data_IF_401225041480
#
_entry.id   IF_401225041480
#
_cell.length_a   1.000
_cell.length_b   1.000
_cell.length_c   1.000
_cell.angle_alpha   90.00
_cell.angle_beta   90.00
_cell.angle_gamma   90.00
#
_symmetry.space_group_name_H-M   'P 1'
#
loop_
_entity.id
_entity.type
_entity.pdbx_description
1 polymer ?
#
# COMPACT_ATOMS: atom_id res chain seq x y z
N UNK A 1 3.08 58.35 17.00
CA UNK A 1 2.23 57.89 17.40
C UNK A 1 1.61 57.33 15.67
N UNK A 2 1.55 56.23 15.15
CA UNK A 2 0.72 55.99 13.75
C UNK A 2 0.20 54.43 13.83
N UNK A 3 -0.98 55.30 14.20
CA UNK A 3 -2.16 53.66 14.15
C UNK A 3 -1.90 52.83 12.83
N UNK A 4 -1.55 51.54 12.76
CA UNK A 4 -1.62 50.82 11.43
C UNK A 4 -2.83 49.87 11.47
N UNK A 5 -3.54 49.79 10.20
CA UNK A 5 -4.61 49.21 9.92
C UNK A 5 -4.97 48.08 9.52
N UNK A 6 -5.54 47.03 10.68
CA UNK A 6 -5.72 45.67 10.45
C UNK A 6 -6.66 45.65 9.14
N UNK A 7 -6.04 44.64 8.25
CA UNK A 7 -6.82 44.16 7.52
C UNK A 7 -7.92 42.83 7.55
N UNK A 8 -9.17 43.11 7.77
CA UNK A 8 -10.03 42.24 7.86
C UNK A 8 -9.70 41.66 6.27
N UNK A 9 -9.96 40.34 6.19
CA UNK A 9 -9.88 39.22 5.06
C UNK A 9 -11.04 39.17 4.89
N UNK A 10 -12.17 38.54 3.82
CA UNK A 10 -13.45 38.36 3.68
C UNK A 10 -14.01 37.08 4.02
N UNK A 11 -15.38 36.95 4.24
CA UNK A 11 -15.50 35.54 4.57
C UNK A 11 -15.67 34.47 3.39
N UNK A 12 -14.92 33.14 3.46
CA UNK A 12 -15.02 31.79 2.52
C UNK A 12 -16.29 31.58 2.58
N UNK A 13 -16.94 31.47 0.81
CA UNK A 13 -18.13 30.82 0.87
C UNK A 13 -18.17 29.23 0.51
N UNK A 14 -18.19 28.20 1.33
CA UNK A 14 -18.44 26.80 1.46
C UNK A 14 -19.60 26.87 0.15
N UNK A 15 -18.83 26.03 -1.01
CA UNK A 15 -19.96 25.27 -1.66
C UNK A 15 -20.05 23.63 -1.38
N UNK A 16 -21.08 23.59 -0.92
CA UNK A 16 -21.08 22.08 -0.46
C UNK A 16 -22.04 21.42 -2.04
N UNK A 17 -21.21 20.34 -2.59
CA UNK A 17 -21.73 19.66 -3.88
C UNK A 17 -21.96 18.48 -3.10
N UNK A 18 -23.54 18.60 -3.42
CA UNK A 18 -24.57 17.03 -3.03
C UNK A 18 -24.00 16.15 -4.10
N UNK A 19 -23.82 15.01 -4.01
CA UNK A 19 -23.49 13.94 -4.37
C UNK A 19 -24.86 12.73 -4.27
N UNK A 20 -25.37 12.63 -5.42
CA UNK A 20 -26.37 11.81 -5.49
C UNK A 20 -26.25 10.01 -5.30
N UNK A 21 -27.71 9.90 -3.98
CA UNK A 21 -27.50 8.45 -3.39
C UNK A 21 -28.26 7.96 -4.70
N UNK A 22 -27.63 6.84 -5.04
CA UNK A 22 -28.09 5.70 -5.82
C UNK A 22 -29.36 5.23 -5.54
N UNK A 23 -30.21 5.18 -4.84
CA UNK A 23 -31.02 3.89 -4.73
C UNK A 23 -31.63 3.06 -6.01
N UNK A 24 -31.53 1.93 -5.91
CA UNK A 24 -32.12 1.11 -6.26
C UNK A 24 -33.13 0.30 -6.23
N UNK A 25 -34.47 -0.04 -6.99
CA UNK A 25 -35.83 -0.08 -6.44
C UNK A 25 -35.83 -1.78 -5.86
N UNK A 26 -36.71 -2.16 -5.02
CA UNK A 26 -37.34 -3.18 -4.88
C UNK A 26 -37.99 -3.94 -6.33
N UNK A 27 -37.31 -5.33 -6.34
CA UNK A 27 -38.37 -5.82 -7.24
C UNK A 27 -39.04 -7.00 -6.48
N UNK A 28 -40.63 -6.32 -6.07
CA UNK A 28 -41.19 -7.71 -5.12
C UNK A 28 -41.63 -8.32 -6.65
N UNK A 29 -41.59 -9.75 -6.64
CA UNK A 29 -42.37 -10.54 -7.43
C UNK A 29 -43.25 -11.88 -6.68
N UNK A 30 -44.25 -12.92 -7.50
CA UNK A 30 -45.23 -13.44 -6.07
C UNK A 30 -44.72 -14.36 -6.59
N UNK A 31 -45.19 -15.55 -5.22
CA UNK A 31 -44.78 -16.56 -5.33
C UNK A 31 -45.95 -17.33 -5.83
N UNK A 32 -45.53 -18.67 -6.73
CA UNK A 32 -46.52 -19.72 -7.21
C UNK A 32 -45.68 -21.42 -7.10
N UNK A 33 -46.33 -22.07 -6.33
CA UNK A 33 -46.29 -23.49 -6.13
C UNK A 33 -45.90 -24.33 -7.33
N UNK A 34 -45.27 -25.15 -7.48
CA UNK A 34 -44.92 -26.13 -6.31
C UNK A 34 -44.16 -27.89 -7.07
N UNK A 35 -43.44 -29.03 -6.37
CA UNK A 35 -42.55 -29.89 -6.28
C UNK A 35 -42.19 -30.60 -7.43
N UNK A 36 -40.81 -30.66 -7.65
CA UNK A 36 -40.73 -31.99 -8.61
C UNK A 36 -39.27 -32.75 -7.57
N UNK A 37 -40.07 -33.85 -7.54
CA UNK A 37 -38.60 -35.26 -7.96
C UNK A 37 -37.39 -34.68 -6.59
N UNK A 38 -37.39 -35.42 -5.86
CA UNK A 38 -36.17 -35.72 -4.99
C UNK A 38 -35.47 -36.95 -5.40
N UNK A 39 -34.84 -37.02 -6.29
CA UNK A 39 -34.01 -38.21 -6.59
C UNK A 39 -32.93 -38.05 -5.33
N UNK A 40 -32.80 -39.13 -4.87
CA UNK A 40 -31.81 -39.05 -3.75
C UNK A 40 -30.15 -39.47 -4.90
N UNK A 41 -29.59 -38.07 -5.67
CA UNK A 41 -28.97 -38.11 -6.00
C UNK A 41 -27.78 -37.64 -4.95
N UNK A 42 -26.45 -38.63 -4.55
CA UNK A 42 -25.43 -39.02 -4.19
C UNK A 42 -25.17 -37.97 -3.19
N UNK A 43 -24.69 -37.33 -1.86
CA UNK A 43 -24.30 -36.33 -1.43
C UNK A 43 -23.07 -35.79 -2.07
N UNK A 44 -23.17 -34.68 -2.34
CA UNK A 44 -21.90 -34.09 -3.12
C UNK A 44 -20.78 -34.21 -2.08
N UNK A 45 -19.61 -34.82 -2.97
CA UNK A 45 -18.25 -35.21 -2.49
C UNK A 45 -17.84 -33.62 -1.74
N UNK A 46 -17.33 -33.21 -0.44
CA UNK A 46 -16.93 -32.17 0.13
C UNK A 46 -15.59 -32.36 -1.18
N UNK A 47 -15.88 -31.03 -2.02
CA UNK A 47 -14.98 -30.69 -2.41
C UNK A 47 -13.82 -29.78 -2.00
N UNK A 48 -12.95 -30.79 -1.43
CA UNK A 48 -11.70 -30.59 -0.87
C UNK A 48 -11.17 -29.38 -1.57
N UNK A 49 -10.87 -28.22 -0.68
CA UNK A 49 -10.42 -26.83 -1.20
C UNK A 49 -8.83 -27.22 -1.42
N UNK A 50 -8.06 -26.89 -2.90
CA UNK A 50 -6.97 -27.37 -3.14
C UNK A 50 -6.32 -27.12 -2.29
N UNK A 51 -5.00 -27.99 -1.92
CA UNK A 51 -4.47 -27.55 -0.04
C UNK A 51 -3.93 -26.59 -0.22
N UNK A 52 -4.03 -25.66 0.95
CA UNK A 52 -3.02 -24.36 1.09
C UNK A 52 -1.78 -24.77 0.73
N UNK A 53 -1.17 -24.09 -0.75
CA UNK A 53 0.39 -24.18 -1.34
C UNK A 53 1.21 -23.95 0.44
N UNK A 54 1.53 -25.40 0.06
CA UNK A 54 2.51 -26.39 1.27
C UNK A 54 4.23 -25.23 0.69
N UNK A 55 3.93 -24.54 2.15
CA UNK A 55 4.46 -23.93 2.18
C UNK A 55 6.30 -24.26 1.91
N UNK A 56 6.48 -24.21 0.45
CA UNK A 56 8.09 -24.39 -0.31
C UNK A 56 8.78 -23.79 0.97
N UNK A 57 9.80 -24.44 1.01
CA UNK A 57 11.10 -24.10 2.66
C UNK A 57 11.47 -23.04 1.72
N UNK A 58 11.66 -22.06 2.67
CA UNK A 58 12.23 -20.73 2.59
C UNK A 58 13.53 -21.11 2.18
N UNK A 59 13.92 -20.07 1.17
CA UNK A 59 15.24 -20.03 0.37
C UNK A 59 16.16 -19.93 1.92
N UNK A 60 17.05 -21.14 2.07
CA UNK A 60 18.48 -20.63 3.14
C UNK A 60 18.51 -19.25 2.65
N UNK A 61 18.24 -18.13 3.62
CA UNK A 61 19.07 -17.00 3.82
C UNK A 61 20.00 -16.50 2.42
N UNK A 62 19.17 -16.16 1.31
CA UNK A 62 19.85 -15.32 0.64
C UNK A 62 20.59 -14.26 0.87
N UNK A 63 22.04 -14.37 1.08
CA UNK A 63 23.08 -13.32 1.81
C UNK A 63 23.59 -12.38 0.80
N UNK A 64 22.90 -12.34 -0.77
CA UNK A 64 23.27 -11.66 -1.56
C UNK A 64 22.71 -9.96 -1.74
N UNK A 65 23.00 -9.03 -2.29
CA UNK A 65 22.17 -7.60 -1.98
C UNK A 65 21.09 -7.42 -2.40
N UNK A 66 20.20 -6.87 -1.81
CA UNK A 66 18.72 -7.07 -2.44
C UNK A 66 18.40 -6.00 -2.06
N UNK A 67 17.06 -5.52 -2.83
CA UNK A 67 16.57 -3.93 -3.00
C UNK A 67 14.80 -4.66 -2.57
N UNK A 68 14.21 -3.59 -1.83
CA UNK A 68 12.57 -4.07 -1.72
C UNK A 68 11.98 -2.62 -1.76
N UNK A 69 10.96 -2.33 -2.06
CA UNK A 69 9.98 -1.00 -1.61
C UNK A 69 9.16 -1.91 -1.39
N UNK A 70 9.09 -0.78 0.19
CA UNK A 70 8.22 -0.54 1.25
C UNK A 70 7.22 0.03 0.85
N UNK A 71 5.63 -0.16 1.15
CA UNK A 71 4.82 0.61 1.07
C UNK A 71 3.76 0.60 2.24
N UNK A 72 3.53 1.57 2.75
CA UNK A 72 2.49 1.43 3.69
C UNK A 72 0.75 2.05 3.16
N UNK A 73 0.33 1.06 3.37
CA UNK A 73 -1.27 1.04 3.49
C UNK A 73 -1.90 1.68 4.02
N UNK A 74 -3.28 2.46 3.29
CA UNK A 74 -4.22 3.14 4.57
C UNK A 74 -5.34 2.60 5.75
N UNK A 75 -4.67 1.37 5.98
CA UNK A 75 -4.83 0.57 7.27
C UNK A 75 -3.72 0.62 8.11
N UNK A 76 -2.79 1.10 7.50
CA UNK A 76 -1.39 1.55 8.44
C UNK A 76 -0.55 -0.15 8.51
N UNK A 77 -1.03 -0.75 7.82
CA UNK A 77 -0.15 -2.04 7.40
C UNK A 77 1.33 -1.73 6.36
N UNK A 78 2.31 -2.40 6.47
CA UNK A 78 3.17 -2.12 5.32
C UNK A 78 3.39 -3.56 4.75
N UNK A 79 3.44 -3.07 3.05
CA UNK A 79 3.85 -4.41 2.17
C UNK A 79 5.37 -4.02 1.75
N UNK A 80 5.93 -5.16 1.40
CA UNK A 80 7.76 -5.10 0.97
C UNK A 80 7.11 -5.79 -0.14
N UNK A 81 7.75 -5.26 -1.82
CA UNK A 81 8.00 -5.57 -2.73
C UNK A 81 9.17 -5.63 -3.19
N UNK A 82 9.95 -7.14 -3.32
CA UNK A 82 11.24 -7.20 -3.99
C UNK A 82 11.88 -6.95 -5.02
N UNK A 83 12.20 -5.73 -5.75
CA UNK A 83 13.05 -5.52 -6.73
C UNK A 83 13.79 -6.54 -7.27
N UNK A 84 13.29 -7.24 -8.71
CA UNK A 84 14.04 -7.87 -9.18
C UNK A 84 13.92 -7.27 -10.66
N UNK A 85 15.55 -7.69 -11.12
CA UNK A 85 15.68 -7.33 -12.39
C UNK A 85 15.63 -8.27 -13.22
N UNK A 86 14.49 -8.32 -14.48
CA UNK A 86 14.74 -9.41 -15.81
C UNK A 86 15.05 -9.19 -16.45
N UNK A 87 16.33 -10.50 -16.44
CA UNK A 87 16.79 -10.47 -17.62
C UNK A 87 16.24 -9.68 -19.22
N UNK A 88 17.30 -8.82 -19.80
CA UNK A 88 16.81 -8.22 -21.26
C UNK A 88 15.88 -9.79 -21.64
N UNK A 89 15.00 -9.32 -22.57
CA UNK A 89 13.80 -10.11 -23.50
C UNK A 89 12.93 -11.12 -22.48
N UNK A 90 13.23 -11.29 -21.34
CA UNK A 90 12.71 -12.35 -20.45
C UNK A 90 11.37 -11.30 -19.29
N UNK A 91 10.16 -11.90 -19.63
CA UNK A 91 9.05 -11.45 -19.03
C UNK A 91 9.35 -12.29 -17.16
N UNK A 92 9.55 -12.03 -16.65
CA UNK A 92 9.86 -12.49 -15.22
C UNK A 92 8.05 -11.97 -14.42
N UNK A 93 7.48 -13.16 -13.71
CA UNK A 93 6.38 -12.83 -13.10
C UNK A 93 7.22 -12.51 -11.29
N UNK A 94 7.19 -11.47 -10.79
CA UNK A 94 8.17 -10.67 -9.78
C UNK A 94 7.52 -11.05 -8.44
N UNK A 95 7.99 -11.69 -7.66
CA UNK A 95 7.58 -12.24 -6.31
C UNK A 95 6.27 -11.44 -5.81
N UNK A 96 5.23 -12.18 -5.22
CA UNK A 96 3.94 -11.10 -4.72
C UNK A 96 4.69 -10.26 -3.59
N UNK A 97 4.12 -9.33 -3.42
CA UNK A 97 4.20 -8.56 -2.16
C UNK A 97 4.02 -9.16 -0.68
N UNK A 98 4.92 -9.24 0.15
CA UNK A 98 4.89 -9.87 1.66
C UNK A 98 4.01 -8.40 3.01
N UNK A 99 3.82 -8.63 3.87
CA UNK A 99 3.51 -8.21 4.60
C UNK A 99 4.98 -7.74 5.66
N UNK A 100 5.40 -6.62 6.01
CA UNK A 100 6.61 -6.47 6.85
C UNK A 100 6.05 -5.18 7.83
N UNK A 101 6.81 -5.07 8.53
CA UNK A 101 6.94 -4.11 9.82
C UNK A 101 7.31 -2.94 9.30
N UNK A 102 6.19 -2.12 9.15
CA UNK A 102 6.82 -1.03 8.78
C UNK A 102 7.81 0.00 9.25
N UNK A 103 8.53 0.53 8.37
CA UNK A 103 10.12 1.51 8.85
C UNK A 103 9.30 3.07 9.59
N UNK A 104 10.53 3.11 10.39
CA UNK A 104 10.12 4.19 11.50
C UNK A 104 9.74 5.85 10.62
N UNK A 105 8.83 6.34 10.95
CA UNK A 105 8.47 7.58 9.94
C UNK A 105 8.08 7.63 8.66
N UNK A 106 7.40 6.13 8.05
CA UNK A 106 6.77 6.13 7.48
C UNK A 106 5.08 6.54 6.98
N UNK A 107 4.85 7.38 6.47
CA UNK A 107 3.57 7.68 6.19
C UNK A 107 2.64 6.92 5.47
N UNK A 108 1.68 6.91 5.64
CA UNK A 108 0.37 6.38 4.98
C UNK A 108 0.38 7.07 3.26
N UNK A 109 0.55 5.88 2.28
CA UNK A 109 0.95 6.31 0.70
C UNK A 109 1.96 6.58 0.48
N UNK A 110 3.33 6.42 1.35
CA UNK A 110 4.51 6.77 0.85
C UNK A 110 5.33 5.32 0.64
N UNK A 111 5.83 5.42 0.06
CA UNK A 111 6.81 3.94 -0.38
C UNK A 111 8.57 4.58 0.13
N UNK A 112 9.10 3.61 0.24
CA UNK A 112 10.56 3.69 0.92
C UNK A 112 11.35 2.71 0.59
N UNK A 113 12.51 2.89 -0.51
CA UNK A 113 13.22 1.98 -0.81
C UNK A 113 14.35 1.31 0.16
N UNK A 114 14.02 0.31 0.75
CA UNK A 114 15.15 -0.94 1.38
C UNK A 114 16.19 -1.33 1.00
N UNK A 115 17.66 -0.94 1.07
CA UNK A 115 18.60 -1.78 0.36
C UNK A 115 19.24 -2.50 1.73
N UNK A 116 19.84 -3.99 1.25
CA UNK A 116 20.42 -4.74 2.25
C UNK A 116 22.04 -5.03 1.31
N UNK A 117 23.20 -4.71 2.02
CA UNK A 117 24.40 -4.84 1.27
C UNK A 117 24.30 -6.11 1.65
N UNK A 118 25.35 -6.74 0.39
CA UNK A 118 25.97 -8.32 0.43
C UNK A 118 26.52 -8.62 2.34
N UNK A 119 25.91 -9.46 2.59
CA UNK A 119 26.15 -10.00 4.05
C UNK A 119 25.58 -9.12 5.23
N UNK A 120 25.53 -7.88 5.26
CA UNK A 120 24.66 -7.35 5.68
C UNK A 120 23.07 -7.98 6.34
N UNK A 121 22.99 -8.10 7.82
CA UNK A 121 21.99 -8.24 8.84
C UNK A 121 20.48 -7.57 8.48
N UNK A 122 21.13 -6.22 8.32
CA UNK A 122 20.06 -4.68 8.13
C UNK A 122 19.53 -3.97 6.77
N UNK A 123 18.82 -3.66 6.65
CA UNK A 123 18.27 -2.64 5.52
C UNK A 123 18.47 -1.08 5.71
N UNK A 124 19.53 -0.56 4.55
CA UNK A 124 19.29 0.62 4.73
C UNK A 124 18.07 1.57 3.70
N UNK A 125 17.53 2.60 4.90
CA UNK A 125 16.41 3.18 3.93
C UNK A 125 17.03 4.82 4.17
N UNK A 126 15.66 5.54 3.33
CA UNK A 126 15.41 6.75 3.64
C UNK A 126 14.47 7.20 3.28
N UNK A 127 13.67 8.01 4.09
CA UNK A 127 12.32 8.36 4.03
C UNK A 127 12.33 9.82 3.63
N UNK A 128 11.38 9.56 2.08
CA UNK A 128 10.99 10.64 1.68
C UNK A 128 10.55 11.82 2.61
N UNK A 129 11.26 13.09 2.57
CA UNK A 129 10.61 13.99 3.29
C UNK A 129 9.85 14.97 2.28
N UNK A 130 8.80 15.13 2.86
CA UNK A 130 7.52 15.97 2.44
C UNK A 130 8.06 17.27 2.37
N UNK A 131 8.29 18.11 1.62
CA UNK A 131 8.81 19.40 1.86
C UNK A 131 7.80 20.33 1.07
N UNK A 132 7.14 21.22 1.58
CA UNK A 132 6.69 22.19 1.09
C UNK A 132 6.71 22.69 0.06
N UNK A 133 6.24 23.15 -1.19
CA UNK A 133 6.59 24.07 -2.03
C UNK A 133 7.10 24.90 -2.30
N UNK A 134 7.95 25.99 -2.43
CA UNK A 134 8.83 26.97 -2.17
C UNK A 134 7.57 27.96 -2.73
N UNK A 135 7.70 28.80 -2.39
CA UNK A 135 6.55 30.13 -2.71
C UNK A 135 6.98 30.74 -3.48
N UNK A 136 6.15 31.64 -4.72
CA UNK A 136 6.50 31.37 -5.79
C UNK A 136 7.73 33.14 -5.14
N UNK A 137 9.01 32.89 -6.47
CA UNK A 137 10.01 33.89 -6.42
C UNK A 137 10.88 33.94 -5.31
N UNK A 138 10.68 32.83 -4.68
CA UNK A 138 11.65 32.62 -3.28
C UNK A 138 12.66 31.38 -3.46
N UNK A 139 13.99 31.59 -2.93
CA UNK A 139 15.22 30.40 -3.69
C UNK A 139 15.30 29.70 -1.83
N UNK A 140 14.45 28.84 -1.64
CA UNK A 140 14.55 27.92 -0.69
C UNK A 140 15.67 26.82 -0.27
N UNK A 141 16.52 27.25 0.34
CA UNK A 141 17.99 26.34 0.78
C UNK A 141 17.09 24.87 1.52
N UNK A 142 16.98 23.79 0.46
CA UNK A 142 16.46 22.57 1.33
C UNK A 142 17.47 22.03 2.39
N UNK A 143 16.27 21.58 3.33
CA UNK A 143 17.58 20.98 4.32
C UNK A 143 18.08 20.27 4.11
N UNK A 144 19.29 20.09 4.57
CA UNK A 144 20.53 18.57 4.37
C UNK A 144 19.39 17.75 4.57
N UNK A 145 20.30 16.41 3.40
CA UNK A 145 19.35 15.15 3.67
C UNK A 145 19.56 14.28 4.80
N UNK A 146 18.88 13.82 5.46
CA UNK A 146 18.90 13.38 6.37
C UNK A 146 19.98 11.70 6.28
N UNK A 147 20.69 11.41 7.69
CA UNK A 147 21.45 10.17 7.05
C UNK A 147 20.37 9.05 6.71
N UNK A 148 20.79 7.71 6.09
CA UNK A 148 20.29 6.75 5.75
C UNK A 148 19.84 6.09 7.11
N UNK A 149 18.58 5.67 7.44
CA UNK A 149 18.39 4.74 8.45
C UNK A 149 18.45 3.30 8.56
N UNK A 150 18.29 2.81 9.14
CA UNK A 150 18.49 0.91 9.26
C UNK A 150 17.27 0.45 10.01
N UNK A 151 16.89 -0.70 9.70
CA UNK A 151 15.50 -1.70 10.18
C UNK A 151 16.12 -2.81 9.41
N UNK A 152 15.65 -4.05 10.15
CA UNK A 152 15.10 -5.46 10.03
C UNK A 152 14.84 -5.60 8.32
N UNK A 153 15.38 -6.25 7.69
CA UNK A 153 14.88 -6.59 6.20
C UNK A 153 13.98 -7.26 6.31
N UNK A 154 13.42 -7.01 5.02
CA UNK A 154 12.31 -7.83 4.66
C UNK A 154 12.64 -9.17 4.71
N UNK A 155 11.65 -10.39 4.73
CA UNK A 155 12.38 -11.62 4.58
C UNK A 155 11.31 -12.15 3.38
#
# INVERSE_FOLDING_TARGET
MTMNRKKLAPPFVITLALLPACGGPEATGPAVNAPTGVTPGNPPEPVTAPPADEAKPKPAGDTTAATWRVTRTADGKCEAFREVKCPADATCNPPPPRATTCPDGLEPKHAVTMVRAEGASECTYQVPRDMPPCPPGAMCNPPPPEPPRKAPCPD
#
